data_IF_565035946309
#
_entry.id   IF_565035946309
#
_cell.length_a   1.000
_cell.length_b   1.000
_cell.length_c   1.000
_cell.angle_alpha   90.00
_cell.angle_beta   90.00
_cell.angle_gamma   90.00
#
_symmetry.space_group_name_H-M   'P 1'
#
loop_
_entity.id
_entity.type
_entity.pdbx_description
1 polymer ?
#
# COMPACT_ATOMS: atom_id res chain seq x y z
N UNK A 1 38.98 -13.29 3.72
CA UNK A 1 39.11 -14.53 4.60
C UNK A 1 37.93 -15.10 4.47
N UNK A 2 37.35 -15.94 3.55
CA UNK A 2 36.24 -17.13 3.66
C UNK A 2 36.67 -17.95 4.86
N UNK A 3 35.53 -17.79 5.88
CA UNK A 3 35.91 -18.84 6.76
C UNK A 3 34.99 -20.16 6.52
N UNK A 4 35.09 -21.30 6.12
CA UNK A 4 34.75 -22.44 5.84
C UNK A 4 34.12 -23.02 7.16
N UNK A 5 32.92 -23.19 7.11
CA UNK A 5 32.06 -23.68 8.67
C UNK A 5 31.78 -25.20 8.31
N UNK A 6 32.27 -25.49 9.63
CA UNK A 6 32.18 -27.60 9.55
C UNK A 6 30.49 -27.31 9.13
N UNK A 7 30.19 -28.64 8.64
CA UNK A 7 28.94 -29.17 8.09
C UNK A 7 27.71 -28.80 9.59
N UNK A 8 28.13 -29.18 10.88
CA UNK A 8 27.13 -29.01 11.92
C UNK A 8 26.73 -27.90 12.50
N UNK A 9 27.76 -26.80 12.42
CA UNK A 9 27.68 -25.62 12.67
C UNK A 9 26.54 -24.74 11.11
N UNK A 10 26.80 -25.43 10.22
CA UNK A 10 25.80 -24.97 9.52
C UNK A 10 24.04 -25.33 9.50
N UNK A 11 24.26 -26.24 10.10
CA UNK A 11 22.64 -27.04 10.42
C UNK A 11 22.30 -26.21 11.64
N UNK A 12 22.72 -25.67 12.32
CA UNK A 12 22.71 -25.13 13.59
C UNK A 12 22.13 -23.04 13.66
N UNK A 13 22.72 -22.91 12.52
CA UNK A 13 22.09 -21.44 11.89
C UNK A 13 20.72 -21.40 11.26
N UNK A 14 20.04 -21.23 12.36
CA UNK A 14 18.31 -21.23 12.19
C UNK A 14 18.17 -19.22 11.64
N UNK A 15 18.98 -18.90 10.81
CA UNK A 15 19.43 -17.36 10.09
C UNK A 15 18.80 -17.70 8.87
N UNK A 16 18.37 -19.06 8.23
CA UNK A 16 17.92 -18.95 6.85
C UNK A 16 16.10 -19.12 6.85
N UNK A 17 15.26 -18.93 7.97
CA UNK A 17 14.03 -18.50 7.92
C UNK A 17 14.02 -17.13 7.17
N UNK A 18 13.86 -17.12 6.08
CA UNK A 18 12.94 -15.81 5.47
C UNK A 18 11.75 -15.26 5.95
N UNK A 19 11.73 -14.41 7.05
CA UNK A 19 10.04 -14.11 7.36
C UNK A 19 9.10 -13.45 6.06
N UNK A 20 8.31 -14.37 6.55
CA UNK A 20 7.10 -14.42 5.84
C UNK A 20 6.57 -13.17 5.57
N UNK A 21 6.09 -12.68 6.66
CA UNK A 21 5.84 -11.20 6.27
C UNK A 21 6.67 -10.27 7.54
N UNK A 22 6.23 -8.96 7.08
CA UNK A 22 6.39 -7.63 7.78
C UNK A 22 5.46 -6.84 8.03
N UNK A 23 5.13 -6.69 9.42
CA UNK A 23 3.98 -6.12 10.09
C UNK A 23 4.18 -4.57 9.83
N UNK A 24 3.40 -3.92 10.25
CA UNK A 24 3.07 -2.65 9.76
C UNK A 24 3.86 -2.01 11.14
N UNK A 25 4.83 -1.38 10.92
CA UNK A 25 5.59 -0.25 12.04
C UNK A 25 4.32 0.54 12.18
N UNK A 26 4.26 1.03 14.09
CA UNK A 26 2.50 1.72 13.99
C UNK A 26 3.40 2.96 14.36
N UNK A 27 4.79 3.17 14.76
CA UNK A 27 5.44 4.68 15.09
C UNK A 27 5.69 5.51 13.93
N UNK A 28 5.75 4.58 12.73
CA UNK A 28 6.44 5.44 11.56
C UNK A 28 5.83 4.91 10.27
N UNK A 29 4.99 4.18 10.11
CA UNK A 29 4.72 3.86 8.97
C UNK A 29 4.03 4.55 7.64
N UNK A 30 3.35 5.71 8.73
CA UNK A 30 2.99 7.16 7.80
C UNK A 30 3.60 8.45 7.47
N UNK A 31 4.38 8.36 9.18
CA UNK A 31 5.52 9.01 9.11
C UNK A 31 6.53 9.06 7.90
N UNK A 32 6.96 8.15 7.93
CA UNK A 32 7.85 7.93 6.68
C UNK A 32 7.20 8.43 5.24
N UNK A 33 5.99 7.84 5.00
CA UNK A 33 5.29 7.99 3.65
C UNK A 33 5.33 9.69 3.95
N UNK A 34 4.86 10.03 4.60
CA UNK A 34 4.70 11.81 4.37
C UNK A 34 6.36 12.48 4.25
N UNK A 35 7.35 12.04 4.96
CA UNK A 35 8.38 12.42 4.64
C UNK A 35 8.99 12.27 3.36
N UNK A 36 8.76 11.13 2.72
CA UNK A 36 8.95 10.64 1.30
C UNK A 36 8.62 11.35 0.15
N UNK A 37 7.02 11.38 0.04
CA UNK A 37 6.26 12.74 -0.59
C UNK A 37 6.67 14.12 -0.56
N UNK A 38 7.14 14.39 0.33
CA UNK A 38 7.88 15.81 1.05
C UNK A 38 8.85 16.02 -0.24
N UNK A 39 9.54 14.82 -0.03
CA UNK A 39 11.12 14.59 -0.87
C UNK A 39 10.85 14.36 -2.32
N UNK A 40 10.08 13.71 -2.91
CA UNK A 40 9.49 13.57 -3.96
C UNK A 40 8.89 14.93 -4.49
N UNK A 41 7.91 15.58 -3.83
CA UNK A 41 7.17 16.81 -4.24
C UNK A 41 8.55 17.78 -4.96
N UNK A 42 9.57 17.89 -4.95
CA UNK A 42 10.12 19.64 -5.13
C UNK A 42 10.81 18.59 -6.38
N UNK A 43 11.15 17.81 -6.68
CA UNK A 43 11.35 17.93 -8.39
C UNK A 43 9.97 17.00 -8.88
N UNK A 44 8.97 16.77 -8.79
CA UNK A 44 7.88 16.47 -8.91
C UNK A 44 6.64 17.28 -10.28
N UNK A 45 6.21 16.73 -11.25
CA UNK A 45 5.42 17.68 -12.34
C UNK A 45 3.80 17.78 -11.67
N UNK A 46 3.97 16.75 -10.15
CA UNK A 46 2.45 16.73 -9.54
C UNK A 46 2.81 17.33 -8.22
N UNK A 47 3.64 17.92 -7.96
CA UNK A 47 4.48 18.54 -6.60
C UNK A 47 3.90 18.59 -5.37
N UNK A 48 2.38 19.66 -6.07
CA UNK A 48 1.43 19.71 -5.03
C UNK A 48 0.37 18.68 -4.56
N UNK A 49 0.05 17.59 -5.29
CA UNK A 49 -0.60 17.21 -5.33
C UNK A 49 0.55 15.58 -4.17
N UNK A 50 1.39 16.21 -4.62
CA UNK A 50 2.38 14.58 -3.43
C UNK A 50 2.33 15.49 -2.15
N UNK A 51 2.78 16.92 -1.80
CA UNK A 51 2.67 17.72 -0.78
C UNK A 51 0.91 17.53 0.11
N UNK A 52 -0.06 17.69 -0.63
CA UNK A 52 -1.15 17.51 -0.27
C UNK A 52 -1.53 15.93 0.31
N UNK A 53 -0.86 15.29 -0.37
CA UNK A 53 -0.70 13.69 0.44
C UNK A 53 0.34 13.42 1.46
N UNK A 54 1.30 14.02 1.44
CA UNK A 54 1.93 14.15 2.62
C UNK A 54 1.10 14.91 3.94
N UNK A 55 0.58 15.60 3.75
CA UNK A 55 -0.13 16.68 4.95
C UNK A 55 -1.35 14.90 5.46
N UNK A 56 -1.99 14.78 4.62
CA UNK A 56 -2.38 14.04 4.40
C UNK A 56 -2.33 12.33 5.67
N UNK A 57 -1.01 12.06 4.93
CA UNK A 57 -0.15 11.38 5.54
C UNK A 57 0.51 11.29 7.06
N UNK A 58 0.94 12.38 7.53
CA UNK A 58 0.78 12.91 8.38
C UNK A 58 -0.32 12.69 9.44
N UNK A 59 -1.96 13.50 9.14
CA UNK A 59 -2.94 13.40 10.03
C UNK A 59 -3.40 12.01 10.26
N UNK A 60 -2.96 11.01 9.14
CA UNK A 60 -2.94 9.37 9.52
C UNK A 60 -2.04 8.98 10.70
N UNK A 61 -0.74 9.62 10.37
CA UNK A 61 0.42 9.19 11.86
C UNK A 61 -0.62 9.51 13.43
N UNK A 62 -1.00 11.17 12.77
CA UNK A 62 -1.29 11.47 14.39
C UNK A 62 -2.39 10.40 15.17
N UNK A 63 -3.85 10.31 14.15
CA UNK A 63 -5.10 9.38 14.36
C UNK A 63 -4.40 8.38 14.62
N UNK A 64 -3.30 7.50 13.48
CA UNK A 64 -3.02 5.96 14.10
C UNK A 64 -2.40 5.84 15.53
N UNK A 65 -1.84 7.10 15.71
CA UNK A 65 -1.18 6.97 17.49
C UNK A 65 -2.04 6.63 18.59
N UNK A 66 -3.28 7.13 18.40
CA UNK A 66 -3.96 7.37 19.59
C UNK A 66 -5.45 6.49 19.03
N UNK A 67 -5.44 5.87 18.04
CA UNK A 67 -6.82 4.64 17.29
C UNK A 67 -5.99 3.42 18.16
N UNK A 68 -7.29 3.02 18.88
CA UNK A 68 -7.34 1.63 19.46
C UNK A 68 -7.89 0.77 18.35
N UNK A 69 -7.71 -0.12 17.72
CA UNK A 69 -8.62 -0.87 17.07
C UNK A 69 -9.33 -1.80 17.68
N UNK A 70 -10.17 -2.38 17.19
CA UNK A 70 -11.78 -2.99 17.35
C UNK A 70 -10.52 -4.69 17.78
N UNK A 71 -10.78 -5.65 18.46
CA UNK A 71 -10.35 -6.92 18.31
C UNK A 71 -11.12 -7.62 17.38
N UNK A 72 -10.67 -8.42 16.63
CA UNK A 72 -11.51 -9.45 15.19
C UNK A 72 -12.05 -10.63 16.02
N UNK A 73 -13.38 -10.80 15.34
CA UNK A 73 -13.88 -11.81 15.79
C UNK A 73 -12.94 -13.03 16.32
N UNK A 74 -12.88 -13.90 16.95
CA UNK A 74 -12.10 -15.24 17.17
C UNK A 74 -12.76 -15.74 15.89
N UNK A 75 -14.40 -15.88 15.69
CA UNK A 75 -14.88 -17.04 15.28
C UNK A 75 -13.91 -16.77 13.23
N UNK A 76 -14.46 -15.78 13.15
CA UNK A 76 -14.31 -15.27 11.73
C UNK A 76 -13.07 -15.52 11.19
N UNK A 77 -11.81 -15.01 12.77
CA UNK A 77 -10.34 -15.47 12.52
C UNK A 77 -10.19 -17.20 12.35
N UNK A 78 -10.98 -17.87 12.91
CA UNK A 78 -10.40 -19.50 13.35
C UNK A 78 -11.38 -19.78 11.60
N UNK A 79 -12.40 -19.37 11.43
CA UNK A 79 -12.90 -19.52 9.98
C UNK A 79 -11.36 -19.03 8.42
N UNK A 80 -11.53 -17.97 8.82
CA UNK A 80 -10.52 -17.77 7.60
C UNK A 80 -8.92 -19.09 7.89
N UNK A 81 -8.49 -18.96 8.92
CA UNK A 81 -7.76 -19.94 9.02
C UNK A 81 -7.39 -21.45 8.16
N UNK A 82 -9.30 -21.65 8.91
CA UNK A 82 -9.38 -23.43 8.34
C UNK A 82 -9.78 -23.56 6.70
N UNK A 83 -10.53 -22.29 6.34
CA UNK A 83 -10.31 -21.79 4.87
C UNK A 83 -9.04 -21.04 4.03
N UNK A 84 -8.03 -20.82 4.55
CA UNK A 84 -7.10 -20.45 3.90
C UNK A 84 -7.32 -19.28 3.45
N UNK A 85 -7.79 -18.13 4.05
CA UNK A 85 -8.39 -17.00 3.21
C UNK A 85 -7.95 -15.76 4.64
N UNK A 86 -7.86 -14.37 3.85
CA UNK A 86 -7.40 -13.58 4.83
C UNK A 86 -8.55 -13.03 5.97
N UNK A 87 -7.98 -13.22 7.42
CA UNK A 87 -8.86 -13.49 8.20
C UNK A 87 -9.32 -11.68 8.36
N UNK A 88 -8.49 -10.56 7.78
CA UNK A 88 -9.43 -9.05 8.31
C UNK A 88 -9.86 -8.39 7.07
N UNK A 89 -10.89 -9.14 5.95
CA UNK A 89 -11.30 -8.92 4.82
C UNK A 89 -12.30 -7.85 5.05
N UNK A 90 -12.18 -6.81 4.24
CA UNK A 90 -12.98 -5.87 4.36
C UNK A 90 -14.57 -6.29 4.08
N UNK A 91 -14.81 -7.09 3.80
CA UNK A 91 -15.98 -7.76 3.21
C UNK A 91 -16.98 -8.09 4.58
N UNK A 92 -15.99 -8.73 5.25
CA UNK A 92 -16.13 -9.37 6.58
C UNK A 92 -16.48 -7.56 7.97
N UNK A 93 -15.74 -6.84 7.61
CA UNK A 93 -15.91 -5.65 8.81
C UNK A 93 -17.45 -5.09 9.09
N UNK A 94 -17.68 -5.22 10.52
CA UNK A 94 -18.61 -4.97 10.96
C UNK A 94 -19.37 -3.31 10.40
N UNK A 95 -20.98 -3.32 9.60
CA UNK A 95 -21.51 -2.03 8.99
C UNK A 95 -22.06 -1.15 10.54
N UNK A 96 -22.47 -1.88 11.12
CA UNK A 96 -22.99 -0.91 12.45
C UNK A 96 -22.52 -0.10 13.25
N UNK A 97 -21.28 -0.22 12.88
CA UNK A 97 -20.25 0.77 14.17
C UNK A 97 -19.07 0.86 13.43
N UNK A 98 -19.15 1.73 12.71
CA UNK A 98 -18.03 2.10 11.98
C UNK A 98 -16.91 2.99 12.23
N UNK A 99 -16.12 2.27 12.95
CA UNK A 99 -14.65 3.39 14.01
C UNK A 99 -14.16 4.17 12.79
N UNK A 100 -13.96 3.89 11.45
CA UNK A 100 -13.31 4.59 10.71
C UNK A 100 -13.78 5.74 10.10
N UNK A 101 -15.28 5.69 10.05
CA UNK A 101 -15.90 7.41 9.89
C UNK A 101 -15.03 8.29 10.81
N UNK A 102 -15.18 7.80 12.24
CA UNK A 102 -14.78 8.66 13.22
C UNK A 102 -13.02 9.34 12.76
N UNK A 103 -12.11 8.51 12.39
CA UNK A 103 -11.32 8.58 11.28
C UNK A 103 -10.68 9.70 10.43
N UNK A 104 -12.33 9.39 9.39
CA UNK A 104 -11.97 9.86 8.12
C UNK A 104 -12.27 11.32 8.70
N UNK A 105 -13.63 11.86 10.07
CA UNK A 105 -13.60 12.99 10.24
C UNK A 105 -12.83 13.90 11.05
N UNK A 106 -11.95 13.10 11.58
CA UNK A 106 -10.45 13.99 11.83
C UNK A 106 -9.42 14.10 11.09
N UNK A 107 -9.43 13.41 10.15
CA UNK A 107 -8.62 13.53 9.01
C UNK A 107 -9.23 14.64 8.19
N UNK A 108 -10.30 14.95 7.94
CA UNK A 108 -10.77 16.48 7.67
C UNK A 108 -9.80 17.20 8.44
N UNK A 109 -10.56 17.31 9.42
CA UNK A 109 -10.13 18.47 10.15
C UNK A 109 -8.76 18.66 10.71
N UNK A 110 -7.85 17.55 10.13
CA UNK A 110 -6.28 18.17 10.41
C UNK A 110 -5.95 18.52 9.33
N UNK A 111 -6.90 18.23 8.16
CA UNK A 111 -6.16 18.92 7.18
C UNK A 111 -6.93 19.90 6.69
N UNK A 112 -8.06 20.34 6.81
CA UNK A 112 -8.53 21.54 6.70
C UNK A 112 -7.98 22.76 7.68
N UNK A 113 -7.33 21.92 8.88
CA UNK A 113 -6.90 23.33 9.91
C UNK A 113 -5.01 23.83 9.16
N UNK A 114 -4.69 22.91 8.36
CA UNK A 114 -3.17 23.09 8.17
C UNK A 114 -3.33 24.68 7.15
N UNK A 115 -1.93 25.04 6.73
CA UNK A 115 -1.63 26.41 6.24
C UNK A 115 -1.83 25.90 4.47
N UNK A 116 -1.89 26.93 3.45
CA UNK A 116 -1.53 26.50 2.10
C UNK A 116 -1.86 25.67 1.11
N UNK A 117 -3.48 24.91 1.92
CA UNK A 117 -4.11 24.09 0.84
C UNK A 117 -4.84 24.79 -0.13
N UNK A 118 -5.26 23.98 -1.22
CA UNK A 118 -5.73 24.84 -2.55
C UNK A 118 -7.04 24.98 -2.17
N UNK A 119 -7.92 26.05 -2.47
CA UNK A 119 -8.86 26.06 -2.41
C UNK A 119 -10.19 24.95 -3.14
N UNK A 120 -9.33 24.25 -4.16
CA UNK A 120 -10.28 23.25 -4.16
C UNK A 120 -9.92 21.53 -3.36
N UNK A 121 -8.74 21.77 -3.12
CA UNK A 121 -8.58 20.44 -1.77
C UNK A 121 -9.28 20.68 -0.90
N UNK A 122 -9.75 22.34 -0.56
CA UNK A 122 -10.61 22.11 1.35
C UNK A 122 -12.38 22.12 0.44
N UNK A 123 -12.26 22.36 -0.88
CA UNK A 123 -13.58 22.55 -1.10
C UNK A 123 -14.41 20.89 -1.04
N UNK A 124 -13.17 19.76 -1.05
CA UNK A 124 -13.93 18.66 -1.36
C UNK A 124 -13.33 18.06 -0.09
N UNK A 125 -12.51 18.12 1.25
CA UNK A 125 -12.49 17.97 1.98
C UNK A 125 -14.26 18.39 2.68
N UNK A 126 -14.41 19.90 2.41
CA UNK A 126 -15.33 20.39 3.10
C UNK A 126 -16.94 19.46 2.93
N UNK A 127 -17.21 19.65 1.38
CA UNK A 127 -18.15 18.70 1.33
C UNK A 127 -18.31 17.06 1.79
N UNK A 128 -16.95 17.00 1.54
CA UNK A 128 -16.64 15.59 1.78
C UNK A 128 -17.54 15.38 3.93
N UNK A 129 -16.93 16.17 4.16
CA UNK A 129 -17.15 16.26 5.67
C UNK A 129 -18.86 16.68 6.04
N UNK A 130 -19.25 17.35 4.89
CA UNK A 130 -20.74 17.70 5.13
C UNK A 130 -21.49 16.14 5.15
N UNK A 131 -21.00 15.23 3.54
CA UNK A 131 -21.93 14.23 3.42
C UNK A 131 -21.72 13.38 4.78
N UNK A 132 -20.36 12.87 5.12
CA UNK A 132 -20.64 12.38 6.54
C UNK A 132 -20.99 12.58 7.69
N UNK A 133 -21.78 14.01 7.90
CA UNK A 133 -22.36 14.51 8.74
C UNK A 133 -23.87 14.45 8.57
N UNK A 134 -24.50 14.86 7.34
CA UNK A 134 -25.67 14.60 6.39
C UNK A 134 -26.48 12.87 5.92
N UNK A 135 -25.31 12.35 5.41
CA UNK A 135 -25.36 11.42 4.62
C UNK A 135 -24.43 10.40 5.03
N UNK A 136 -23.98 9.77 6.01
CA UNK A 136 -23.15 9.22 6.37
C UNK A 136 -23.13 7.65 5.39
N UNK A 137 -24.03 7.32 4.57
CA UNK A 137 -24.39 6.08 3.87
C UNK A 137 -23.55 6.35 2.90
N UNK A 138 -23.75 7.40 2.21
CA UNK A 138 -23.43 7.68 1.42
C UNK A 138 -21.76 7.74 0.97
N UNK A 139 -20.99 7.78 2.38
CA UNK A 139 -19.85 7.93 2.45
C UNK A 139 -19.50 6.29 2.51
N UNK A 140 -20.30 5.31 3.25
CA UNK A 140 -20.25 3.53 3.35
C UNK A 140 -19.92 3.65 1.95
N UNK A 141 -21.20 3.92 0.95
CA UNK A 141 -21.01 3.14 -0.62
C UNK A 141 -19.88 3.74 -1.42
N UNK A 142 -19.08 5.08 -1.12
CA UNK A 142 -17.68 4.99 -1.48
C UNK A 142 -16.66 4.28 -0.88
N UNK A 143 -16.93 4.11 0.18
CA UNK A 143 -15.80 3.50 0.60
C UNK A 143 -16.04 1.56 0.57
N UNK A 144 -17.00 0.76 0.24
CA UNK A 144 -17.20 -0.09 -0.03
C UNK A 144 -16.82 -0.17 -1.55
N UNK A 145 -17.36 0.80 -2.80
CA UNK A 145 -16.84 0.93 -4.03
C UNK A 145 -15.39 0.42 -4.20
N UNK A 146 -14.44 1.52 -3.17
CA UNK A 146 -12.99 1.67 -3.18
C UNK A 146 -12.75 0.54 -2.94
N UNK A 147 -12.71 -0.30 -1.61
CA UNK A 147 -12.46 -1.50 -1.67
C UNK A 147 -13.32 -2.67 -2.56
N UNK A 148 -13.81 -2.55 -3.18
CA UNK A 148 -14.33 -3.55 -4.26
C UNK A 148 -13.70 -3.56 -5.60
N UNK A 149 -12.77 -2.45 -6.12
CA UNK A 149 -12.58 -1.70 -6.86
C UNK A 149 -10.70 -2.93 -7.78
N UNK A 150 -9.99 -3.29 -6.46
CA UNK A 150 -8.56 -3.13 -6.28
C UNK A 150 -7.83 -2.27 -6.70
N UNK A 151 -8.25 -0.99 -6.41
CA UNK A 151 -8.04 0.28 -6.72
C UNK A 151 -7.69 0.63 -8.30
N UNK A 152 -8.79 -0.21 -8.91
CA UNK A 152 -9.14 0.49 -10.39
C UNK A 152 -10.35 1.47 -10.62
N UNK A 153 -10.40 2.38 -11.85
CA UNK A 153 -11.23 2.77 -12.20
C UNK A 153 -12.74 2.87 -11.43
N UNK A 154 -13.33 4.13 -10.53
CA UNK A 154 -14.48 3.29 -9.93
C UNK A 154 -15.29 4.57 -9.96
N UNK A 155 -16.59 4.64 -9.97
CA UNK A 155 -17.80 5.71 -10.08
C UNK A 155 -17.81 5.95 -8.49
N UNK A 156 -16.93 6.63 -8.41
CA UNK A 156 -16.89 7.47 -7.23
C UNK A 156 -16.31 8.97 -7.79
N UNK A 157 -16.25 10.06 -6.52
CA UNK A 157 -15.97 11.56 -6.32
C UNK A 157 -14.27 10.91 -6.36
N UNK A 158 -13.89 11.66 -7.47
CA UNK A 158 -12.20 11.29 -7.40
C UNK A 158 -11.15 12.06 -6.15
N UNK A 159 -11.73 13.07 -6.25
CA UNK A 159 -11.91 14.26 -4.99
C UNK A 159 -11.83 13.63 -3.83
N UNK A 160 -12.61 12.99 -3.34
CA UNK A 160 -13.06 12.42 -1.88
C UNK A 160 -12.27 11.12 -1.80
N UNK A 161 -12.49 10.39 -2.89
CA UNK A 161 -11.44 9.19 -2.65
C UNK A 161 -10.53 8.77 -1.85
N UNK A 162 -9.00 9.66 -1.65
CA UNK A 162 -7.71 9.48 -1.37
C UNK A 162 -8.69 10.05 0.50
N UNK A 163 -8.81 10.66 0.35
CA UNK A 163 -9.19 10.92 1.95
C UNK A 163 -10.08 9.62 2.66
N UNK A 164 -11.26 9.01 2.00
CA UNK A 164 -11.96 7.86 2.49
C UNK A 164 -10.81 6.96 2.40
N UNK A 165 -10.20 6.38 1.73
CA UNK A 165 -8.56 5.97 1.55
C UNK A 165 -8.24 5.95 2.67
N UNK A 166 -7.20 7.01 2.95
CA UNK A 166 -6.84 7.43 3.80
C UNK A 166 -7.16 7.20 5.30
N UNK A 167 -8.53 6.86 5.52
CA UNK A 167 -9.34 7.16 6.85
C UNK A 167 -9.17 5.08 7.00
N UNK A 168 -9.45 4.43 5.99
CA UNK A 168 -9.94 3.37 5.72
C UNK A 168 -8.14 2.58 6.23
N UNK A 169 -7.03 2.92 5.26
CA UNK A 169 -5.92 2.57 5.34
C UNK A 169 -5.38 2.75 6.98
N UNK A 170 -6.06 3.72 8.17
CA UNK A 170 -5.55 4.05 9.37
C UNK A 170 -5.79 2.77 10.30
N UNK A 171 -7.45 2.58 9.78
CA UNK A 171 -8.33 1.47 10.70
C UNK A 171 -7.49 -0.04 9.97
N UNK A 172 -7.26 -0.04 8.87
CA UNK A 172 -6.63 -1.62 8.85
C UNK A 172 -5.40 -2.20 8.97
N UNK A 173 -4.30 -0.62 8.96
CA UNK A 173 -3.26 -0.72 9.92
C UNK A 173 -3.15 -0.57 11.23
N UNK A 174 -4.18 -0.29 11.66
CA UNK A 174 -4.10 -0.54 13.13
C UNK A 174 -4.36 -1.80 13.59
N UNK A 175 -5.35 -1.89 12.84
CA UNK A 175 -5.99 -3.67 12.71
C UNK A 175 -4.77 -4.97 12.92
N UNK A 176 -3.65 -5.18 11.91
CA UNK A 176 -2.73 -5.30 11.26
C UNK A 176 -1.65 -5.22 12.51
N UNK A 177 -1.49 -3.95 12.21
CA UNK A 177 -0.46 -3.99 13.41
C UNK A 177 -0.42 -4.65 15.27
N UNK A 178 -1.93 -4.94 15.27
CA UNK A 178 -2.56 -5.64 16.65
C UNK A 178 -2.51 -6.61 16.94
N UNK A 179 -2.36 -7.37 15.16
CA UNK A 179 -2.60 -9.15 14.88
C UNK A 179 -1.70 -9.70 14.72
N UNK A 180 -1.72 -11.11 15.65
CA UNK A 180 -0.84 -11.86 15.46
C UNK A 180 -0.14 -12.83 14.36
N UNK A 181 1.13 -12.39 13.84
CA UNK A 181 1.90 -12.82 12.25
C UNK A 181 1.74 -13.98 12.12
N UNK A 182 1.61 -15.25 13.75
CA UNK A 182 1.60 -16.77 13.24
C UNK A 182 0.04 -17.10 12.76
N UNK A 183 -0.95 -16.08 12.94
CA UNK A 183 -2.27 -16.65 12.89
C UNK A 183 -2.48 -15.93 11.50
N UNK A 184 -2.21 -15.26 10.33
CA UNK A 184 -1.90 -15.51 9.26
C UNK A 184 -2.02 -16.15 8.46
N UNK A 185 -3.11 -16.59 7.71
CA UNK A 185 -3.20 -17.76 6.26
C UNK A 185 -2.28 -17.53 5.77
N UNK A 186 -1.26 -18.84 4.89
CA UNK A 186 -0.25 -18.66 3.71
C UNK A 186 -0.48 -18.07 2.36
N UNK A 187 -2.55 -18.31 2.23
CA UNK A 187 -2.75 -17.91 1.23
C UNK A 187 -3.63 -16.42 1.15
N UNK A 188 -4.86 -16.79 0.01
CA UNK A 188 -4.37 -16.90 -1.29
C UNK A 188 -2.89 -16.33 -2.24
N UNK A 189 -2.80 -16.89 -2.97
CA UNK A 189 -1.59 -16.24 -4.44
C UNK A 189 -2.17 -14.29 -4.45
N UNK A 190 -1.25 -13.31 -4.66
CA UNK A 190 -1.46 -12.20 -5.67
C UNK A 190 -1.80 -11.25 -4.54
N UNK A 191 -2.71 -11.36 -3.69
CA UNK A 191 -2.99 -10.54 -2.14
C UNK A 191 -2.88 -10.36 -0.58
N UNK A 192 -2.95 -9.98 -0.42
CA UNK A 192 -2.76 -9.94 1.22
C UNK A 192 -3.31 -10.92 1.73
N UNK A 193 -1.78 -11.94 2.51
CA UNK A 193 -2.82 -12.67 3.43
C UNK A 193 -3.42 -12.77 4.66
N UNK A 194 -3.47 -11.21 5.05
CA UNK A 194 -4.09 -10.04 5.95
C UNK A 194 -5.68 -9.94 5.79
N UNK A 195 -5.83 -8.82 4.87
CA UNK A 195 -6.78 -8.43 4.63
C UNK A 195 -7.51 -8.43 2.77
N UNK A 196 -6.62 -9.47 2.12
CA UNK A 196 -7.54 -9.80 0.93
C UNK A 196 -6.77 -8.41 -0.54
N UNK A 197 -6.39 -7.51 0.27
CA UNK A 197 -5.88 -6.12 -0.79
C UNK A 197 -5.08 -6.99 -1.59
N UNK A 198 -5.18 -6.61 -3.39
CA UNK A 198 -4.16 -6.77 -3.83
C UNK A 198 -2.75 -5.56 -3.56
N UNK A 199 -1.59 -6.19 -3.57
CA UNK A 199 -0.30 -5.23 -3.48
C UNK A 199 -0.20 -4.14 -4.28
N UNK A 200 -0.12 -3.08 -3.97
CA UNK A 200 0.40 -1.31 -4.81
C UNK A 200 1.58 -1.93 -5.45
N UNK A 201 3.04 -2.41 -4.97
CA UNK A 201 4.00 -2.55 -5.66
C UNK A 201 4.85 -3.46 -4.73
N UNK A 202 6.25 -4.05 -5.27
CA UNK A 202 7.26 -4.73 -4.43
C UNK A 202 8.62 -3.82 -3.80
N UNK A 203 9.11 -3.99 -3.12
CA UNK A 203 10.02 -3.72 -2.50
C UNK A 203 11.32 -4.26 -2.44
N UNK A 204 12.45 -4.38 -2.41
CA UNK A 204 13.21 -5.74 -2.01
C UNK A 204 14.19 -4.73 -0.89
N UNK A 205 14.44 -5.35 0.27
CA UNK A 205 14.79 -4.47 1.21
C UNK A 205 15.93 -5.07 1.66
N UNK A 206 16.49 -4.47 2.79
CA UNK A 206 17.72 -4.54 3.31
C UNK A 206 17.79 -4.46 4.97
N UNK A 207 19.30 -4.93 5.26
CA UNK A 207 19.27 -5.10 6.64
C UNK A 207 18.35 -5.65 7.72
N UNK A 208 19.01 -6.70 8.62
CA UNK A 208 18.89 -7.46 9.61
C UNK A 208 18.05 -8.90 9.08
N UNK A 209 16.99 -9.37 9.23
CA UNK A 209 16.29 -10.43 8.47
C UNK A 209 15.68 -10.93 7.13
N UNK A 210 15.35 -9.21 6.83
CA UNK A 210 14.98 -8.83 5.89
C UNK A 210 15.66 -8.60 4.19
N UNK A 211 17.01 -8.87 4.41
CA UNK A 211 18.46 -8.15 3.71
C UNK A 211 18.18 -9.17 2.19
N UNK A 212 18.17 -8.16 1.20
CA UNK A 212 18.01 -8.33 0.03
C UNK A 212 16.92 -9.38 -0.95
N UNK A 213 16.00 -9.74 0.49
CA UNK A 213 14.48 -10.17 0.26
C UNK A 213 13.62 -9.03 -0.52
N UNK A 214 12.57 -9.68 -1.21
CA UNK A 214 11.18 -9.39 -1.80
C UNK A 214 10.21 -8.96 -1.02
N UNK A 215 9.21 -7.69 -0.79
CA UNK A 215 7.57 -8.15 -0.65
C UNK A 215 7.25 -7.28 -1.19
N UNK A 216 5.80 -7.72 -1.23
CA UNK A 216 4.75 -7.03 -1.49
C UNK A 216 3.95 -6.25 -1.24
N UNK A 217 3.94 -5.06 -1.40
CA UNK A 217 3.30 -4.11 -0.02
C UNK A 217 2.03 -4.01 -0.42
N UNK A 218 1.21 -3.97 0.86
CA UNK A 218 -0.35 -4.11 0.78
C UNK A 218 -0.68 -2.68 0.88
N UNK A 219 -1.56 -1.74 0.39
CA UNK A 219 -1.59 -0.64 0.40
C UNK A 219 -2.71 -0.51 1.48
N UNK A 220 -3.49 -0.93 2.31
CA UNK A 220 -4.11 -0.92 2.80
C UNK A 220 -4.01 -1.40 3.85
N UNK A 221 -3.61 -2.40 4.58
CA UNK A 221 -2.96 -2.84 5.95
C UNK A 221 -1.57 -2.12 6.28
N UNK A 222 -1.10 -2.36 5.33
CA UNK A 222 0.79 -1.88 5.30
C UNK A 222 1.20 -3.20 5.44
N UNK A 223 0.73 -4.50 5.80
CA UNK A 223 1.47 -5.79 5.61
C UNK A 223 2.70 -5.66 4.28
N UNK A 224 3.69 -6.24 4.27
CA UNK A 224 4.08 -6.39 3.59
C UNK A 224 4.46 -8.00 3.42
N UNK A 225 4.78 -9.10 2.18
CA UNK A 225 4.50 -10.33 2.67
C UNK A 225 5.32 -10.66 1.33
N UNK A 226 6.73 -11.78 1.73
CA UNK A 226 7.77 -12.13 1.29
C UNK A 226 7.33 -13.01 -0.29
N UNK A 227 7.54 -12.46 -1.62
CA UNK A 227 7.55 -13.09 -3.01
C UNK A 227 9.35 -13.29 -3.31
N UNK A 228 9.11 -14.52 -3.74
CA UNK A 228 10.00 -15.11 -4.04
C UNK A 228 11.04 -14.59 -5.40
N UNK A 229 12.10 -13.64 -5.73
CA UNK A 229 12.64 -13.11 -6.72
C UNK A 229 12.12 -13.68 -7.85
N UNK A 230 11.94 -12.73 -8.97
CA UNK A 230 11.49 -13.57 -10.86
C UNK A 230 10.11 -14.00 -10.39
N UNK A 231 9.37 -13.97 -9.91
CA UNK A 231 7.88 -14.54 -9.63
C UNK A 231 7.06 -13.33 -9.77
N UNK A 232 6.36 -13.89 -10.90
CA UNK A 232 5.31 -13.21 -11.45
C UNK A 232 3.96 -12.71 -9.91
N UNK A 233 4.31 -11.55 -9.51
CA UNK A 233 3.16 -11.30 -8.05
C UNK A 233 1.52 -11.43 -8.79
N UNK A 234 1.16 -11.64 -9.85
CA UNK A 234 -0.33 -11.29 -10.70
C UNK A 234 -0.51 -13.34 -10.67
N UNK A 235 0.44 -14.11 -11.36
CA UNK A 235 0.06 -14.92 -12.04
C UNK A 235 1.01 -16.28 -11.89
N UNK A 236 1.53 -16.32 -10.86
CA UNK A 236 3.29 -16.56 -10.27
C UNK A 236 3.53 -17.39 -11.01
N UNK A 237 3.71 -17.28 -12.60
CA UNK A 237 4.70 -17.34 -13.49
C UNK A 237 6.11 -16.90 -13.06
N UNK A 238 7.00 -18.06 -13.14
CA UNK A 238 8.46 -17.96 -13.32
C UNK A 238 9.36 -17.29 -14.58
N UNK A 239 8.67 -17.55 -15.44
CA UNK A 239 9.25 -17.20 -16.81
C UNK A 239 8.71 -16.08 -17.59
N UNK A 240 9.56 -15.13 -18.58
CA UNK A 240 8.93 -14.41 -18.91
C UNK A 240 8.73 -13.12 -18.21
N UNK A 241 9.17 -13.15 -17.38
CA UNK A 241 9.60 -11.51 -16.26
C UNK A 241 10.72 -11.20 -17.30
N UNK A 242 10.27 -10.05 -17.44
CA UNK A 242 11.49 -8.61 -17.83
C UNK A 242 11.54 -7.56 -17.06
N UNK A 243 12.37 -6.39 -17.11
CA UNK A 243 12.48 -5.40 -15.99
C UNK A 243 12.79 -3.81 -16.89
N UNK A 244 11.88 -3.56 -16.74
CA UNK A 244 11.59 -1.92 -17.07
C UNK A 244 11.98 -0.75 -16.48
N UNK A 245 12.72 0.57 -17.16
CA UNK A 245 13.07 1.58 -15.98
C UNK A 245 13.29 2.54 -16.76
N UNK A 246 12.97 4.03 -16.79
CA UNK A 246 13.19 5.02 -17.13
C UNK A 246 14.30 5.38 -17.69
N UNK A 247 15.25 5.33 -18.34
CA UNK A 247 16.45 6.47 -18.97
C UNK A 247 15.93 8.22 -19.17
N UNK A 248 16.76 9.11 -18.44
CA UNK A 248 17.10 10.22 -18.27
C UNK A 248 17.89 11.09 -19.90
N UNK A 249 17.44 12.07 -19.93
CA UNK A 249 18.10 12.22 -21.20
C UNK A 249 19.84 12.51 -21.29
N UNK A 250 20.27 12.39 -19.97
CA UNK A 250 21.60 12.09 -19.23
C UNK A 250 21.94 10.78 -19.74
N UNK A 251 21.58 9.84 -19.68
CA UNK A 251 21.80 8.07 -19.37
C UNK A 251 21.61 7.51 -17.70
N UNK A 252 20.87 8.30 -17.52
CA UNK A 252 21.04 8.14 -15.70
C UNK A 252 19.55 7.68 -15.70
N UNK A 253 19.56 6.06 -15.05
CA UNK A 253 18.59 5.90 -14.73
C UNK A 253 18.43 5.88 -13.08
N UNK A 254 17.12 6.04 -12.53
CA UNK A 254 16.72 5.83 -11.04
C UNK A 254 16.78 4.30 -10.78
N UNK A 255 18.35 3.98 -10.14
CA UNK A 255 18.25 2.28 -10.48
C UNK A 255 17.36 1.98 -8.98
N UNK A 256 16.64 2.65 -8.39
CA UNK A 256 16.32 2.65 -7.67
C UNK A 256 14.69 1.91 -7.91
N UNK A 257 13.85 2.51 -9.23
CA UNK A 257 12.36 2.59 -9.83
C UNK A 257 12.93 1.31 -10.90
N UNK A 258 12.09 0.22 -10.83
CA UNK A 258 11.83 -0.50 -12.34
C UNK A 258 10.47 -1.28 -12.12
N UNK A 259 9.86 -1.50 -13.23
CA UNK A 259 8.90 -1.93 -13.50
C UNK A 259 9.17 -3.19 -13.77
N UNK A 260 8.40 -4.85 -13.15
CA UNK A 260 8.69 -5.81 -13.42
C UNK A 260 7.02 -6.62 -14.52
N UNK A 261 6.81 -6.69 -15.55
CA UNK A 261 6.05 -7.51 -16.19
C UNK A 261 6.49 -8.52 -16.07
N UNK A 262 5.01 -8.88 -17.04
CA UNK A 262 4.87 -10.92 -17.04
C UNK A 262 4.51 -10.92 -18.73
N UNK A 263 5.21 -11.38 -19.60
CA UNK A 263 4.59 -11.70 -20.59
C UNK A 263 3.27 -12.79 -20.82
N UNK A 264 3.47 -13.52 -19.78
CA UNK A 264 2.40 -14.64 -20.23
C UNK A 264 1.10 -14.25 -19.39
N UNK A 265 0.89 -12.94 -18.49
CA UNK A 265 -0.23 -12.39 -18.48
C UNK A 265 -0.51 -10.92 -18.57
N UNK A 266 0.23 -10.32 -19.06
CA UNK A 266 0.47 -8.99 -20.25
C UNK A 266 0.42 -7.89 -18.49
N UNK A 267 0.59 -8.12 -17.62
CA UNK A 267 0.47 -7.01 -16.50
C UNK A 267 2.11 -7.17 -16.13
N UNK A 268 1.95 -5.56 -15.19
CA UNK A 268 3.01 -5.16 -14.51
C UNK A 268 2.83 -4.76 -13.09
N UNK A 269 3.76 -4.71 -12.30
CA UNK A 269 4.22 -4.05 -11.16
C UNK A 269 5.34 -3.97 -10.75
N UNK A 270 5.52 -2.24 -10.33
CA UNK A 270 6.34 -1.68 -10.08
C UNK A 270 7.14 -2.51 -8.39
N UNK A 271 8.78 -2.54 -9.15
CA UNK A 271 9.38 -3.00 -7.69
C UNK A 271 10.28 -1.51 -7.19
N UNK A 272 10.95 -1.40 -5.99
CA UNK A 272 11.90 -0.46 -5.07
C UNK A 272 12.88 -1.54 -4.72
N UNK A 273 13.78 -0.89 -4.80
CA UNK A 273 15.15 -1.51 -4.36
C UNK A 273 15.94 -0.27 -3.23
N UNK A 274 15.48 -0.77 -2.13
CA UNK A 274 16.16 -0.17 -0.75
C UNK A 274 17.68 0.33 -1.08
N UNK A 275 18.31 -0.63 -1.29
CA UNK A 275 19.55 -0.75 -1.52
C UNK A 275 20.31 0.58 -2.68
N UNK A 276 19.31 0.68 -3.29
CA UNK A 276 20.05 2.11 -4.20
C UNK A 276 19.45 3.43 -3.67
N UNK A 277 17.97 3.39 -3.00
CA UNK A 277 17.58 4.26 -2.48
C UNK A 277 16.52 3.82 -0.71
N UNK A 278 17.61 4.17 0.13
CA UNK A 278 17.11 4.02 1.68
C UNK A 278 15.88 4.30 1.96
N UNK A 279 15.68 5.37 1.62
CA UNK A 279 14.19 6.05 1.94
C UNK A 279 13.02 5.09 0.96
N UNK A 280 13.18 4.45 0.12
CA UNK A 280 11.83 3.78 -0.96
C UNK A 280 10.82 3.84 0.30
N UNK A 281 9.38 4.77 0.00
CA UNK A 281 8.06 3.63 0.56
C UNK A 281 7.56 3.76 0.03
N UNK A 282 7.11 2.43 -0.54
CA UNK A 282 6.12 2.03 -1.80
C UNK A 282 4.93 2.51 -2.10
N UNK A 283 4.16 2.99 -0.80
CA UNK A 283 2.70 3.94 -1.89
C UNK A 283 3.01 5.46 -2.27
N UNK A 284 4.46 6.14 -1.98
CA UNK A 284 4.89 7.24 -2.59
C UNK A 284 5.67 7.05 -3.75
N UNK A 285 6.48 6.06 -4.12
CA UNK A 285 7.21 6.40 -4.83
C UNK A 285 6.53 5.84 -6.20
N UNK A 286 5.35 5.03 -5.68
CA UNK A 286 4.37 4.04 -7.14
C UNK A 286 4.06 5.66 -7.67
N UNK A 287 2.97 6.22 -6.42
CA UNK A 287 2.19 7.25 -6.72
C UNK A 287 3.35 9.36 -7.50
N UNK A 288 4.43 9.05 -7.48
CA UNK A 288 5.78 9.48 -7.81
C UNK A 288 6.17 9.20 -8.96
N UNK A 289 5.84 8.00 -9.45
CA UNK A 289 6.79 7.23 -10.47
C UNK A 289 5.48 7.01 -11.78
N UNK A 290 4.36 7.80 -11.98
CA UNK A 290 3.42 7.88 -13.20
C UNK A 290 3.84 7.67 -14.47
N UNK A 291 5.39 8.25 -14.90
CA UNK A 291 5.43 8.38 -16.12
C UNK A 291 5.70 7.08 -16.45
N UNK A 292 6.10 6.19 -15.66
CA UNK A 292 6.53 4.99 -15.80
C UNK A 292 4.71 3.79 -16.16
N UNK A 293 4.30 4.31 -15.78
CA UNK A 293 2.72 3.72 -15.86
C UNK A 293 2.41 3.87 -17.32
N UNK A 294 2.39 5.32 -17.42
CA UNK A 294 2.32 5.95 -18.94
C UNK A 294 2.99 4.82 -20.00
N UNK A 295 4.66 4.68 -19.94
CA UNK A 295 5.46 3.81 -21.07
C UNK A 295 5.24 2.28 -20.83
N UNK A 296 4.56 1.89 -19.55
CA UNK A 296 4.24 0.96 -19.88
C UNK A 296 3.10 0.16 -20.09
N UNK A 297 1.54 1.28 -19.98
CA UNK A 297 0.93 0.95 -21.22
C UNK A 297 0.88 1.48 -22.60
N UNK A 298 1.72 2.12 -22.94
CA UNK A 298 2.34 2.11 -24.51
C UNK A 298 2.88 0.77 -24.87
N UNK A 299 3.56 0.06 -24.17
CA UNK A 299 3.78 -1.24 -24.46
C UNK A 299 3.35 -2.51 -24.23
N UNK A 300 2.06 -2.04 -23.72
CA UNK A 300 1.16 -2.83 -23.72
C UNK A 300 0.75 -3.88 -22.29
N UNK A 301 1.01 -3.46 -21.69
CA UNK A 301 0.82 -4.25 -20.48
C UNK A 301 0.15 -3.47 -19.40
N UNK A 302 -0.70 -3.76 -18.20
CA UNK A 302 -1.64 -4.19 -17.89
C UNK A 302 -1.18 -3.66 -16.21
N UNK A 303 -1.39 -2.04 -15.43
CA UNK A 303 -0.88 -2.71 -14.01
C UNK A 303 -1.43 -3.48 -12.97
N UNK A 304 -1.45 -4.05 -12.51
CA UNK A 304 -1.37 -4.93 -11.71
C UNK A 304 -2.33 -4.66 -10.63
N UNK A 305 -2.37 -3.47 -9.97
CA UNK A 305 -3.02 -2.82 -9.13
C UNK A 305 -2.76 -1.14 -8.97
N UNK A 306 -4.10 -0.44 -8.84
CA UNK A 306 -4.00 0.88 -8.65
C UNK A 306 -3.19 1.56 -7.31
N UNK A 307 -2.92 2.74 -7.11
CA UNK A 307 -2.33 3.33 -5.93
C UNK A 307 -3.43 3.84 -5.49
N UNK A 308 -3.71 3.70 -3.85
CA UNK A 308 -4.37 4.06 -3.15
C UNK A 308 -4.80 5.46 -2.54
N UNK A 309 -3.65 6.27 -3.70
CA UNK A 309 -3.92 7.80 -2.92
C UNK A 309 -4.17 8.69 -4.84
N UNK A 310 -4.01 7.91 -5.82
CA UNK A 310 -4.88 8.24 -6.75
C UNK A 310 -5.45 7.49 -7.71
N UNK A 311 -6.64 8.47 -8.07
CA UNK A 311 -8.16 7.62 -8.44
C UNK A 311 -8.38 8.23 -10.14
N UNK A 312 -8.85 7.99 -10.64
CA UNK A 312 -9.44 8.49 -12.09
C UNK A 312 -10.98 8.36 -11.80
N UNK A 313 -12.00 9.39 -12.17
CA UNK A 313 -13.12 9.10 -12.45
C UNK A 313 -12.84 7.87 -13.88
N UNK A 314 -14.41 7.60 -13.97
CA UNK A 314 -14.51 6.67 -14.90
C UNK A 314 -14.75 7.45 -16.32
N UNK A 315 -14.08 7.57 -17.46
CA UNK A 315 -14.80 8.03 -18.39
C UNK A 315 -16.18 7.28 -19.26
N UNK A 316 -16.94 8.14 -19.16
CA UNK A 316 -18.46 7.63 -20.32
C UNK A 316 -17.70 7.05 -21.59
#
# INVERSE_FOLDING_TARGET
>A
MQRILPRGEIESLDHTRIPRLRMPERASVFSDRAARLRSLAASSPIGDYLELMARLADAQQRALKEFTPPEPDPKLVEQAREHNMPPLQPASAPRDAPAWRGLLARLLDDVLAGEGLSDGAAAACTRLRQTLESTPEDVEDIADALLASGYDSVDVDAAAAPFVMAALQVYWTAMAAAFDPEQVPSGPFGVCPLCGTPPVASVVRIGGAYDGYRYLCCPLCSVETHLVRVTCSHCSQTKCIAYHHIENAQGVTPEAIKAESCEGCGSYRKIFYQEKDLHVEPVADDLASLALDVLMGEEGYTRSSGNPLLWQARED
#
